data_IF_246484004358
#
_entry.id   IF_246484004358
#
_cell.length_a   1.000
_cell.length_b   1.000
_cell.length_c   1.000
_cell.angle_alpha   90.00
_cell.angle_beta   90.00
_cell.angle_gamma   90.00
#
_symmetry.space_group_name_H-M   'P 1'
#
loop_
_entity.id
_entity.type
_entity.pdbx_description
1 polymer ?
#
# COMPACT_ATOMS: atom_id res chain seq x y z
N UNK A 1 4.96 -51.03 -13.99
CA UNK A 1 6.18 -51.32 -12.51
C UNK A 1 7.10 -49.71 -12.64
N UNK A 2 7.43 -49.36 -13.85
CA UNK A 2 8.30 -48.19 -13.75
C UNK A 2 7.99 -46.94 -13.68
N UNK A 3 6.02 -47.05 -14.05
CA UNK A 3 5.66 -45.63 -13.89
C UNK A 3 5.32 -44.96 -12.40
N UNK A 4 5.41 -46.27 -11.55
CA UNK A 4 4.56 -45.96 -10.32
C UNK A 4 5.45 -45.38 -9.59
N UNK A 5 7.08 -46.26 -9.18
CA UNK A 5 7.48 -45.63 -8.82
C UNK A 5 8.19 -44.26 -9.10
N UNK A 6 8.54 -43.75 -10.68
CA UNK A 6 8.78 -42.68 -11.05
C UNK A 6 7.52 -41.63 -10.39
N UNK A 7 6.17 -42.15 -10.15
CA UNK A 7 5.04 -41.11 -10.07
C UNK A 7 5.23 -40.87 -8.15
N UNK A 8 5.55 -41.99 -8.03
CA UNK A 8 5.43 -41.70 -6.27
C UNK A 8 7.44 -40.85 -5.87
N UNK A 9 7.90 -41.02 -6.52
CA UNK A 9 9.48 -40.31 -6.57
C UNK A 9 9.22 -38.95 -6.96
N UNK A 10 8.31 -38.70 -7.81
CA UNK A 10 8.32 -37.98 -8.22
C UNK A 10 7.14 -36.38 -7.28
N UNK A 11 6.38 -37.35 -6.86
CA UNK A 11 5.28 -36.57 -5.63
C UNK A 11 6.12 -36.20 -4.13
N UNK A 12 6.83 -37.27 -3.71
CA UNK A 12 7.89 -37.13 -2.62
C UNK A 12 8.93 -36.18 -3.03
N UNK A 13 9.75 -35.66 -4.19
CA UNK A 13 10.27 -34.82 -4.41
C UNK A 13 9.60 -33.34 -4.30
N UNK A 14 8.12 -33.18 -5.08
CA UNK A 14 7.32 -31.99 -5.13
C UNK A 14 7.11 -31.79 -3.33
N UNK A 15 6.48 -32.48 -3.14
CA UNK A 15 6.46 -32.56 -1.47
C UNK A 15 7.55 -31.92 -0.82
N UNK A 16 8.66 -32.49 -0.90
CA UNK A 16 10.36 -31.80 0.21
C UNK A 16 10.18 -30.08 -0.39
N UNK A 17 10.01 -30.13 -1.98
CA UNK A 17 10.26 -28.60 -2.55
C UNK A 17 9.10 -27.71 -1.87
N UNK A 18 7.93 -28.48 -1.78
CA UNK A 18 6.93 -27.20 -1.85
C UNK A 18 7.14 -26.97 -0.37
N UNK A 19 7.02 -27.65 0.25
CA UNK A 19 7.49 -27.35 2.43
C UNK A 19 8.89 -26.74 2.42
N UNK A 20 9.72 -26.34 1.77
CA UNK A 20 10.80 -26.16 1.65
C UNK A 20 11.01 -24.64 1.14
N UNK A 21 9.83 -24.66 -0.03
CA UNK A 21 9.79 -23.02 -0.55
C UNK A 21 8.75 -22.36 0.15
N UNK A 22 7.62 -23.24 1.30
CA UNK A 22 6.91 -22.68 1.98
C UNK A 22 8.04 -21.43 3.34
N UNK A 23 8.98 -22.66 3.98
CA UNK A 23 9.57 -22.64 5.08
C UNK A 23 10.45 -21.47 4.73
N UNK A 24 11.42 -21.28 3.64
CA UNK A 24 12.23 -20.56 3.37
C UNK A 24 11.81 -19.19 2.58
N UNK A 25 10.86 -19.76 1.68
CA UNK A 25 10.00 -18.31 1.06
C UNK A 25 9.26 -17.25 1.56
N UNK A 26 8.72 -18.08 2.58
CA UNK A 26 7.20 -17.56 3.33
C UNK A 26 7.61 -15.74 4.03
N UNK A 27 8.68 -15.99 4.49
CA UNK A 27 9.42 -14.15 4.64
C UNK A 27 9.80 -14.01 3.75
N UNK A 28 9.99 -14.09 2.52
CA UNK A 28 10.58 -13.38 0.81
C UNK A 28 9.42 -12.58 0.89
N UNK A 29 8.45 -13.41 0.49
CA UNK A 29 6.53 -13.58 -0.01
C UNK A 29 6.30 -12.42 0.94
N UNK A 30 6.41 -12.55 1.94
CA UNK A 30 5.85 -11.21 3.29
C UNK A 30 6.08 -9.62 2.94
N UNK A 31 7.59 -9.69 2.95
CA UNK A 31 8.31 -8.90 2.68
C UNK A 31 7.92 -8.26 1.19
N UNK A 32 8.21 -8.95 0.05
CA UNK A 32 7.48 -8.59 -1.16
C UNK A 32 5.73 -7.68 -1.38
N UNK A 33 5.26 -8.54 -0.11
CA UNK A 33 3.91 -8.35 -0.55
C UNK A 33 3.72 -6.99 0.48
N UNK A 34 4.92 -6.81 1.31
CA UNK A 34 4.53 -5.24 2.48
C UNK A 34 4.91 -3.98 1.56
N UNK A 35 5.82 -4.57 0.83
CA UNK A 35 6.30 -3.16 -0.27
C UNK A 35 5.72 -3.63 -1.24
N UNK A 36 5.14 -4.34 -1.57
CA UNK A 36 3.95 -3.82 -2.84
C UNK A 36 3.01 -3.20 -2.16
N UNK A 37 2.73 -3.48 -1.14
CA UNK A 37 1.34 -2.25 -1.01
C UNK A 37 1.82 -1.48 -0.31
N UNK A 38 3.40 -0.88 -0.14
CA UNK A 38 3.78 0.56 -0.09
C UNK A 38 3.39 1.22 -1.00
N UNK A 39 4.46 0.51 -1.80
CA UNK A 39 4.19 1.50 -3.24
C UNK A 39 3.10 1.58 -4.15
N UNK A 40 2.05 0.31 -3.82
CA UNK A 40 0.74 0.94 -4.18
C UNK A 40 -0.11 1.92 -3.99
N UNK A 41 0.27 2.39 -2.36
CA UNK A 41 -0.62 3.55 -1.53
C UNK A 41 0.63 4.63 -1.85
N UNK A 42 1.71 4.61 -2.26
CA UNK A 42 2.68 5.74 -3.08
C UNK A 42 2.21 6.20 -3.81
N UNK A 43 1.91 5.24 -4.85
CA UNK A 43 1.73 5.13 -6.68
C UNK A 43 -0.05 5.92 -6.48
N UNK A 44 -0.91 5.53 -5.65
CA UNK A 44 -2.27 6.06 -5.48
C UNK A 44 -2.31 7.33 -4.68
N UNK A 45 -0.80 8.13 -4.02
CA UNK A 45 -1.10 9.36 -3.71
C UNK A 45 -0.68 10.29 -5.29
N UNK A 46 0.30 9.57 -5.52
CA UNK A 46 0.46 10.42 -7.00
C UNK A 46 0.03 11.02 -7.67
N UNK A 47 -1.31 9.80 -8.17
CA UNK A 47 -2.09 9.76 -8.98
C UNK A 47 -3.55 10.77 -8.48
N UNK A 48 -3.23 10.90 -6.69
CA UNK A 48 -4.56 12.08 -6.49
C UNK A 48 -3.54 13.27 -6.61
N UNK A 49 -2.37 13.29 -6.36
CA UNK A 49 -1.90 15.13 -6.38
C UNK A 49 -1.86 15.06 -7.54
N UNK A 50 -1.26 14.48 -8.99
CA UNK A 50 -1.68 14.56 -10.40
C UNK A 50 -2.87 15.03 -10.71
N UNK A 51 -4.05 14.41 -10.04
CA UNK A 51 -4.90 14.85 -10.76
C UNK A 51 -5.51 16.27 -10.17
N UNK A 52 -5.61 16.48 -9.07
CA UNK A 52 -5.56 17.73 -8.16
C UNK A 52 -5.31 18.67 -8.73
N UNK A 53 -3.43 18.80 -9.80
CA UNK A 53 -2.46 19.76 -10.35
C UNK A 53 -3.75 19.95 -11.56
N UNK A 54 -3.94 19.02 -12.23
CA UNK A 54 -4.13 19.11 -13.54
C UNK A 54 -5.64 19.73 -13.25
N UNK A 55 -6.74 19.04 -12.18
CA UNK A 55 -7.85 19.94 -12.07
C UNK A 55 -7.80 22.02 -11.75
N UNK A 56 -6.73 21.72 -11.03
CA UNK A 56 -6.28 23.00 -10.88
C UNK A 56 -6.27 24.01 -12.12
N UNK A 57 -4.71 23.15 -13.48
CA UNK A 57 -4.98 23.86 -14.53
C UNK A 57 -5.72 23.97 -15.42
N UNK A 58 -7.20 23.19 -15.50
CA UNK A 58 -7.99 23.57 -16.09
C UNK A 58 -9.00 24.47 -15.66
N UNK A 59 -9.19 24.47 -14.02
CA UNK A 59 -10.40 25.78 -13.45
C UNK A 59 -9.64 26.81 -13.23
N UNK A 60 -8.38 26.59 -12.73
CA UNK A 60 -7.87 27.76 -12.38
C UNK A 60 -8.30 28.28 -10.84
N UNK A 61 -8.55 27.45 -10.07
CA UNK A 61 -8.84 26.99 -8.91
C UNK A 61 -8.53 26.17 -8.06
N UNK A 62 -8.46 26.07 -6.74
CA UNK A 62 -7.85 24.20 -6.37
C UNK A 62 -9.46 23.83 -5.94
N UNK A 63 -10.07 22.92 -5.92
CA UNK A 63 -11.50 21.67 -5.49
C UNK A 63 -11.45 22.44 -4.16
N UNK A 64 -12.64 22.57 -3.95
CA UNK A 64 -13.29 23.01 -2.32
C UNK A 64 -13.90 21.89 -1.83
N UNK A 65 -13.82 20.88 -2.38
CA UNK A 65 -13.91 19.62 -1.75
C UNK A 65 -13.20 18.94 -1.31
N UNK A 66 -13.44 18.05 -0.05
CA UNK A 66 -12.28 16.99 0.73
C UNK A 66 -13.10 15.48 0.28
N UNK A 67 -12.35 14.74 0.60
CA UNK A 67 -11.84 13.24 1.02
C UNK A 67 -12.91 12.91 0.14
N UNK A 68 -14.36 11.77 -0.07
CA UNK A 68 -14.55 11.04 -0.89
C UNK A 68 -15.32 12.16 -1.70
N UNK A 69 -15.87 13.47 -1.51
CA UNK A 69 -16.52 14.11 -2.00
C UNK A 69 -15.60 15.08 -3.20
N UNK A 70 -14.53 15.32 -3.08
CA UNK A 70 -13.21 15.27 -3.77
C UNK A 70 -12.87 14.68 -5.13
N UNK A 71 -13.18 13.29 -4.28
CA UNK A 71 -12.40 11.77 -5.50
C UNK A 71 -13.62 11.93 -5.88
N UNK A 72 -14.77 12.09 -5.63
CA UNK A 72 -15.86 12.21 -6.69
C UNK A 72 -16.11 12.75 -7.72
N UNK A 73 -15.40 14.56 -7.42
CA UNK A 73 -15.33 15.86 -8.13
C UNK A 73 -14.24 15.34 -9.09
N UNK A 74 -13.15 14.71 -8.68
CA UNK A 74 -11.60 14.72 -9.58
C UNK A 74 -12.81 13.03 -10.66
N UNK A 75 -12.92 12.20 -10.25
CA UNK A 75 -13.45 11.01 -10.95
C UNK A 75 -14.68 11.41 -12.13
N UNK A 76 -15.83 12.38 -11.72
CA UNK A 76 -16.63 12.71 -12.55
C UNK A 76 -15.69 13.80 -13.90
N UNK A 77 -15.00 14.62 -13.13
CA UNK A 77 -14.16 15.64 -14.34
C UNK A 77 -13.40 14.32 -14.89
N UNK A 78 -13.20 13.46 -15.08
CA UNK A 78 -12.52 12.67 -15.61
C UNK A 78 -10.79 12.83 -15.34
N UNK A 79 -10.38 13.45 -14.54
CA UNK A 79 -9.00 13.69 -13.67
C UNK A 79 -8.45 12.03 -13.07
N UNK A 80 -8.99 11.75 -12.44
CA UNK A 80 -8.97 10.46 -11.85
C UNK A 80 -9.59 8.87 -12.17
N UNK A 81 -9.05 8.11 -12.39
CA UNK A 81 -9.57 6.86 -12.50
C UNK A 81 -10.27 6.44 -10.75
N UNK A 82 -11.63 5.96 -10.98
CA UNK A 82 -11.73 5.16 -9.74
C UNK A 82 -10.79 4.61 -9.03
N UNK A 83 -10.86 5.39 -7.22
CA UNK A 83 -9.71 4.77 -6.52
C UNK A 83 -10.46 2.84 -6.36
N UNK A 84 -9.60 1.80 -6.03
CA UNK A 84 -9.83 0.46 -5.81
C UNK A 84 -9.62 0.29 -4.36
N UNK A 85 -9.03 1.58 -3.11
CA UNK A 85 -8.66 1.56 -2.22
C UNK A 85 -9.43 2.68 -1.18
N UNK A 86 -10.39 2.51 -0.11
CA UNK A 86 -10.83 3.56 0.81
C UNK A 86 -10.13 3.81 1.38
N UNK A 87 -10.70 5.17 2.33
CA UNK A 87 -10.09 5.67 3.45
C UNK A 87 -9.44 7.21 3.01
N UNK A 88 -9.08 7.49 2.21
CA UNK A 88 -8.43 8.82 2.17
C UNK A 88 -8.90 9.45 2.21
N UNK A 89 -8.07 10.50 3.13
CA UNK A 89 -8.03 11.38 3.63
C UNK A 89 -7.39 12.94 2.50
N UNK A 90 -8.33 13.58 2.08
CA UNK A 90 -7.41 14.46 1.16
C UNK A 90 -8.09 16.08 1.44
N UNK A 91 -7.18 16.98 1.69
CA UNK A 91 -7.18 18.00 1.59
C UNK A 91 -6.11 18.66 0.38
N UNK A 92 -6.35 19.90 0.57
CA UNK A 92 -5.43 20.85 -0.25
C UNK A 92 -3.82 20.76 0.21
N UNK A 93 -4.00 20.56 2.16
CA UNK A 93 -2.63 20.55 2.29
C UNK A 93 -2.01 19.11 2.97
N UNK A 94 -3.49 18.33 2.94
CA UNK A 94 -2.81 16.80 3.25
C UNK A 94 -3.52 16.09 2.85
N UNK A 95 -2.25 14.74 2.52
CA UNK A 95 -2.84 13.54 1.38
C UNK A 95 -2.09 12.17 2.83
N UNK A 96 -2.90 11.43 3.11
CA UNK A 96 -2.89 10.56 4.02
C UNK A 96 -4.43 9.62 4.19
N UNK A 97 -3.89 8.51 4.59
CA UNK A 97 -4.72 7.23 4.95
C UNK A 97 -4.10 6.63 6.07
N UNK A 98 -5.26 6.90 7.21
CA UNK A 98 -5.37 5.69 8.03
C UNK A 98 -4.92 4.84 7.80
N UNK A 99 -4.01 3.78 8.46
CA UNK A 99 -4.09 2.43 8.40
C UNK A 99 -3.83 1.81 10.22
N UNK A 100 -4.67 0.53 9.54
CA UNK A 100 -4.40 -0.47 11.41
C UNK A 100 -3.01 -0.01 11.73
N UNK A 101 -3.04 0.10 13.09
CA UNK A 101 -2.02 -0.15 13.92
C UNK A 101 -0.74 -1.08 13.67
N UNK A 102 -1.53 -2.56 12.99
CA UNK A 102 -0.92 -3.20 12.96
C UNK A 102 0.09 -3.60 11.43
N UNK A 103 -0.61 -2.80 10.49
CA UNK A 103 -0.12 -2.11 9.18
C UNK A 103 1.08 -1.41 9.28
N UNK A 104 0.92 -0.66 10.10
CA UNK A 104 1.87 0.51 10.03
C UNK A 104 3.39 0.03 10.50
N UNK A 105 3.43 -0.53 10.99
CA UNK A 105 4.92 -1.42 11.73
C UNK A 105 5.23 -1.98 10.43
N UNK A 106 4.68 -2.79 9.58
CA UNK A 106 4.55 -3.75 8.58
C UNK A 106 5.19 -2.76 7.30
N UNK A 107 4.44 -1.59 7.57
CA UNK A 107 4.83 -0.23 6.16
C UNK A 107 6.17 0.25 6.43
N UNK A 108 6.55 0.68 8.18
CA UNK A 108 7.45 1.11 8.17
C UNK A 108 9.15 0.53 7.78
N UNK A 109 8.59 -0.76 8.63
CA UNK A 109 9.68 -2.07 8.19
C UNK A 109 10.13 -2.39 6.59
N UNK A 110 9.03 -1.92 6.07
CA UNK A 110 9.21 -2.28 3.99
C UNK A 110 9.78 -1.47 3.63
N UNK A 111 9.77 -0.25 4.33
CA UNK A 111 10.71 1.25 4.24
C UNK A 111 11.96 1.63 4.49
N UNK A 112 12.38 0.48 5.47
CA UNK A 112 13.67 0.56 6.07
C UNK A 112 13.78 1.30 7.59
N UNK A 113 12.89 1.67 8.00
CA UNK A 113 12.72 2.35 9.54
C UNK A 113 12.40 1.44 10.43
N UNK A 114 12.52 -0.09 10.35
CA UNK A 114 11.95 -0.75 11.48
C UNK A 114 10.41 -1.01 11.60
N UNK A 115 10.07 -1.88 12.35
CA UNK A 115 8.97 -2.36 13.10
C UNK A 115 8.38 -1.73 14.06
N UNK A 116 8.84 -0.77 13.80
CA UNK A 116 7.94 0.65 14.72
C UNK A 116 6.76 1.44 14.06
N UNK A 117 5.86 1.39 14.60
CA UNK A 117 4.73 2.39 14.48
C UNK A 117 4.48 3.42 15.63
N UNK A 118 5.46 4.51 15.24
CA UNK A 118 5.34 5.85 16.09
C UNK A 118 4.47 6.96 15.87
N UNK A 119 3.81 7.91 16.94
CA UNK A 119 3.06 8.78 16.87
C UNK A 119 2.95 10.20 16.18
N UNK A 120 2.10 10.02 14.95
CA UNK A 120 1.96 11.06 14.07
C UNK A 120 2.32 12.70 14.37
N UNK A 121 2.15 12.57 15.91
CA UNK A 121 2.02 14.09 16.69
C UNK A 121 4.37 14.20 16.87
N UNK A 122 4.80 13.15 16.44
CA UNK A 122 6.35 13.45 16.80
C UNK A 122 7.10 14.27 15.64
N UNK A 123 7.31 15.56 15.59
CA UNK A 123 8.28 16.17 14.57
C UNK A 123 9.60 15.54 14.25
N UNK A 124 9.99 14.45 14.78
CA UNK A 124 11.05 13.55 14.81
C UNK A 124 10.96 12.55 14.09
N UNK A 125 9.26 12.35 13.05
CA UNK A 125 9.02 11.41 12.67
C UNK A 125 8.35 11.62 11.79
N UNK A 126 7.79 12.89 10.89
CA UNK A 126 7.49 13.68 10.01
C UNK A 126 7.74 12.72 8.42
N UNK A 127 9.28 12.08 8.14
CA UNK A 127 9.55 11.24 7.33
C UNK A 127 9.50 9.72 6.97
N UNK A 128 8.69 9.59 7.88
CA UNK A 128 8.15 7.81 8.44
C UNK A 128 6.69 7.80 7.09
N UNK A 129 6.87 6.78 6.79
CA UNK A 129 5.97 6.46 5.45
C UNK A 129 4.19 5.88 6.48
N UNK A 130 4.37 5.58 7.73
CA UNK A 130 3.42 5.14 8.23
C UNK A 130 3.48 5.68 10.16
N UNK A 131 2.57 6.43 10.10
CA UNK A 131 2.20 6.84 11.61
C UNK A 131 0.96 7.04 12.15
N UNK A 132 0.45 6.19 13.72
CA UNK A 132 -0.48 6.39 13.94
C UNK A 132 -1.18 7.65 14.43
N UNK A 133 -2.80 8.47 14.34
CA UNK A 133 -3.30 9.32 14.59
C UNK A 133 -3.72 8.97 16.17
N UNK A 134 -3.43 9.50 17.03
CA UNK A 134 -4.25 9.21 18.40
C UNK A 134 -6.05 9.17 17.73
N UNK A 135 -6.36 7.92 18.21
CA UNK A 135 -8.01 7.93 18.19
C UNK A 135 -9.19 8.88 18.76
#
# INVERSE_FOLDING_TARGET
MFQLIVATVAIVLCSVLAIGAIWYGGEAFAEASSRAKLVGIEMTAQQIDAAIQLYYQDKLHWPTERDDALVEVLVSGNYLMPLRDEGWKISTDELYRPVQTGQCAIINEAAGFGAVCPRCDDEAQKGLPGCSTPD
#
